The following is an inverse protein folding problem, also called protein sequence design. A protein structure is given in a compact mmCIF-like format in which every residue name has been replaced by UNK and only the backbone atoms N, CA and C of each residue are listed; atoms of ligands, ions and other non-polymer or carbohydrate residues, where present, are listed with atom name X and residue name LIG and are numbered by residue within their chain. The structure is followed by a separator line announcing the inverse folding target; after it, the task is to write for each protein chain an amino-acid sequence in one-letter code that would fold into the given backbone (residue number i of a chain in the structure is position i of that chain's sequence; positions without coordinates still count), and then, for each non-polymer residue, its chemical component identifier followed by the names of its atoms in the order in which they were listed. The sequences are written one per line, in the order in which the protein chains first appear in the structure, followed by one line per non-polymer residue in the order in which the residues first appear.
data_IF_047051035806
#
_entry.id   IF_047051035806
#
_cell.length_a   1.000
_cell.length_b   1.000
_cell.length_c   1.000
_cell.angle_alpha   90.00
_cell.angle_beta   90.00
_cell.angle_gamma   90.00
#
_symmetry.space_group_name_H-M   'P 1'
#
loop_
_entity.id
_entity.type
_entity.pdbx_description
1 polymer ?
#
# COMPACT_ATOMS: atom_id res chain seq x y z
N UNK A 1 -8.90 12.21 -41.47
CA UNK A 1 -9.58 11.02 -40.40
C UNK A 1 -8.45 9.96 -40.00
N UNK A 2 -7.64 10.52 -38.99
CA UNK A 2 -7.29 9.54 -37.98
C UNK A 2 -8.07 8.91 -37.16
N UNK A 3 -7.95 7.31 -37.30
CA UNK A 3 -8.13 6.68 -36.28
C UNK A 3 -7.41 6.13 -35.04
N UNK A 4 -8.60 6.44 -33.98
CA UNK A 4 -7.98 6.81 -32.65
C UNK A 4 -7.39 5.58 -32.39
N UNK A 5 -6.33 5.72 -31.81
CA UNK A 5 -5.35 4.41 -31.93
C UNK A 5 -5.80 3.36 -30.49
N UNK A 6 -6.56 2.40 -30.51
CA UNK A 6 -6.90 1.89 -29.64
C UNK A 6 -5.94 1.54 -28.78
N UNK A 7 -6.19 1.92 -27.34
CA UNK A 7 -4.96 1.55 -26.33
C UNK A 7 -4.95 0.04 -26.25
N UNK A 8 -3.51 -0.50 -26.09
CA UNK A 8 -3.18 -1.57 -26.09
C UNK A 8 -2.85 -1.71 -24.72
N UNK A 9 -3.49 -2.70 -24.45
CA UNK A 9 -3.75 -3.27 -22.91
C UNK A 9 -2.95 -3.23 -22.17
N UNK A 10 -2.30 -3.10 -20.99
CA UNK A 10 -0.74 -3.48 -20.05
C UNK A 10 -1.12 -4.62 -19.43
N UNK A 11 -0.55 -5.37 -20.58
CA UNK A 11 -0.43 -7.00 -19.78
C UNK A 11 0.41 -6.70 -18.41
N UNK A 12 0.45 -7.16 -17.39
CA UNK A 12 1.08 -7.01 -16.12
C UNK A 12 1.98 -7.43 -16.48
N UNK A 13 3.21 -6.38 -16.25
CA UNK A 13 4.45 -5.95 -16.53
C UNK A 13 5.26 -6.21 -15.10
N UNK A 14 6.10 -7.18 -14.96
CA UNK A 14 7.40 -7.17 -13.61
C UNK A 14 8.40 -6.61 -13.92
N UNK A 15 9.32 -5.98 -12.96
CA UNK A 15 10.45 -5.84 -12.68
C UNK A 15 11.37 -6.11 -11.53
N UNK A 16 12.24 -6.75 -11.47
CA UNK A 16 13.19 -6.17 -10.45
C UNK A 16 14.23 -5.57 -10.65
N UNK A 17 14.41 -4.32 -10.06
CA UNK A 17 15.82 -4.28 -9.59
C UNK A 17 16.06 -3.59 -7.84
N UNK A 18 17.37 -3.07 -8.25
CA UNK A 18 18.01 -2.61 -6.88
C UNK A 18 16.96 -1.32 -6.65
N UNK A 19 17.23 -1.33 -5.21
CA UNK A 19 16.88 0.03 -4.19
C UNK A 19 17.27 0.76 -5.10
N UNK A 20 19.08 0.91 -5.47
CA UNK A 20 20.14 2.11 -5.53
C UNK A 20 19.20 2.57 -7.30
N UNK A 21 19.25 1.84 -8.06
CA UNK A 21 18.27 1.66 -9.65
C UNK A 21 17.12 2.31 -9.60
N UNK A 22 16.24 1.93 -8.53
CA UNK A 22 15.00 2.56 -8.22
C UNK A 22 14.87 4.02 -7.79
N UNK A 23 15.94 4.35 -6.66
CA UNK A 23 16.37 5.71 -6.24
C UNK A 23 16.63 6.39 -7.74
N UNK A 24 17.57 6.35 -8.13
CA UNK A 24 17.64 6.77 -9.25
C UNK A 24 16.77 7.07 -10.32
N UNK A 25 16.31 6.28 -10.83
CA UNK A 25 15.16 5.81 -11.93
C UNK A 25 14.02 7.13 -11.07
N UNK A 26 13.16 7.17 -9.74
CA UNK A 26 12.97 7.96 -9.38
C UNK A 26 13.35 9.53 -9.22
N UNK A 27 14.43 9.88 -8.96
CA UNK A 27 15.09 11.43 -8.51
C UNK A 27 14.68 11.86 -10.09
N UNK A 28 15.99 11.03 -11.20
CA UNK A 28 15.99 11.49 -12.30
C UNK A 28 14.49 12.07 -13.08
N UNK A 29 13.34 10.26 -12.90
CA UNK A 29 11.93 10.87 -13.79
C UNK A 29 11.14 12.44 -12.59
N UNK A 30 11.40 12.49 -11.15
CA UNK A 30 10.99 14.23 -10.84
C UNK A 30 11.35 15.27 -11.00
N UNK A 31 12.81 14.66 -11.15
CA UNK A 31 13.70 16.37 -12.02
C UNK A 31 13.11 16.33 -13.71
N UNK A 32 13.38 15.09 -14.26
CA UNK A 32 12.99 15.61 -15.40
C UNK A 32 11.48 16.36 -16.06
N UNK A 33 10.41 15.75 -14.70
CA UNK A 33 8.88 16.10 -14.74
C UNK A 33 8.19 17.25 -13.78
N UNK A 34 9.65 18.03 -13.37
CA UNK A 34 9.40 19.09 -12.31
C UNK A 34 8.57 18.26 -11.38
N UNK A 35 8.59 17.19 -10.91
CA UNK A 35 7.17 16.24 -9.91
C UNK A 35 7.82 17.25 -8.44
N UNK A 36 7.20 17.42 -6.93
CA UNK A 36 7.53 17.33 -5.92
C UNK A 36 8.19 15.76 -5.56
N UNK A 37 9.24 16.19 -4.80
CA UNK A 37 10.06 15.49 -4.33
C UNK A 37 9.62 14.65 -3.32
N UNK A 38 9.51 13.34 -3.22
CA UNK A 38 8.85 12.52 -1.68
C UNK A 38 9.48 13.14 -0.33
N UNK A 39 9.00 14.09 0.37
CA UNK A 39 9.49 14.15 1.63
C UNK A 39 9.61 12.63 2.55
N UNK A 40 10.76 12.79 2.51
CA UNK A 40 11.25 11.43 4.05
C UNK A 40 12.26 10.40 3.30
N UNK A 41 13.09 10.70 1.87
CA UNK A 41 14.08 9.67 2.40
C UNK A 41 15.56 10.81 2.75
N UNK A 42 15.90 9.94 3.78
CA UNK A 42 17.43 10.47 4.03
C UNK A 42 18.19 10.05 3.30
N UNK A 43 18.96 10.93 2.20
CA UNK A 43 19.25 11.04 1.01
C UNK A 43 20.83 10.87 1.46
N UNK A 44 20.82 9.26 1.32
CA UNK A 44 22.75 9.05 0.84
C UNK A 44 23.00 9.65 -0.43
N UNK A 45 24.53 10.61 -0.11
CA UNK A 45 25.33 11.04 -1.03
C UNK A 45 25.08 10.10 -2.19
N UNK A 46 25.14 9.92 -3.58
CA UNK A 46 25.03 9.05 -4.44
C UNK A 46 27.10 9.44 -4.44
N UNK A 47 28.09 8.20 -3.97
CA UNK A 47 29.12 7.71 -4.61
C UNK A 47 29.04 7.59 -6.42
N UNK A 48 30.32 8.20 -6.76
CA UNK A 48 30.44 7.91 -8.00
C UNK A 48 30.26 6.54 -8.65
N UNK A 49 30.41 5.43 -8.09
CA UNK A 49 31.00 3.93 -8.12
C UNK A 49 29.18 3.45 -8.19
N UNK A 50 28.26 3.99 -7.19
CA UNK A 50 27.27 3.44 -6.67
C UNK A 50 25.92 3.90 -8.16
N UNK A 51 25.98 5.08 -8.57
CA UNK A 51 25.45 5.92 -9.24
C UNK A 51 25.55 5.20 -11.00
N UNK A 52 27.63 4.27 -11.24
CA UNK A 52 27.65 3.96 -12.26
C UNK A 52 27.22 2.54 -12.25
N UNK A 53 26.85 1.75 -11.81
CA UNK A 53 26.17 0.77 -11.06
C UNK A 53 24.88 0.90 -11.02
N UNK A 54 24.09 1.72 -10.76
CA UNK A 54 22.33 1.82 -11.04
C UNK A 54 22.38 2.61 -11.99
N UNK A 55 23.20 3.18 -13.43
CA UNK A 55 23.10 3.70 -14.83
C UNK A 55 22.81 2.18 -15.46
N UNK A 56 23.86 1.53 -14.99
CA UNK A 56 24.16 -0.04 -15.62
C UNK A 56 23.13 -0.77 -15.52
N UNK A 57 22.83 -0.90 -14.59
CA UNK A 57 21.49 -1.63 -14.20
C UNK A 57 20.08 -0.99 -15.12
N UNK A 58 20.02 -0.19 -14.92
CA UNK A 58 19.09 0.82 -15.62
C UNK A 58 19.43 0.22 -17.45
N UNK A 59 20.19 0.67 -17.80
CA UNK A 59 20.66 -0.10 -18.94
C UNK A 59 20.50 -1.27 -19.75
N UNK A 60 21.06 -1.97 -18.58
CA UNK A 60 20.59 -3.34 -18.97
C UNK A 60 19.00 -4.23 -19.29
N UNK A 61 18.37 -3.66 -17.75
CA UNK A 61 16.70 -3.42 -17.80
C UNK A 61 15.87 -2.83 -18.88
N UNK A 62 16.81 -2.28 -20.08
CA UNK A 62 15.97 -1.24 -21.09
C UNK A 62 15.06 -0.44 -20.51
N UNK A 63 15.65 0.78 -19.27
CA UNK A 63 14.86 1.49 -18.82
C UNK A 63 15.64 2.44 -19.19
N UNK A 64 17.12 2.63 -19.35
CA UNK A 64 17.59 4.07 -19.71
C UNK A 64 18.20 3.83 -21.41
N UNK A 65 18.42 4.50 -22.37
CA UNK A 65 19.51 4.24 -23.19
C UNK A 65 21.08 4.84 -22.85
N UNK A 66 21.41 5.63 -21.85
CA UNK A 66 22.71 5.98 -21.25
C UNK A 66 22.32 7.18 -20.23
N UNK A 67 23.68 7.10 -19.24
CA UNK A 67 23.29 7.29 -17.94
C UNK A 67 22.81 8.92 -18.04
N UNK A 68 21.76 9.52 -17.17
CA UNK A 68 21.57 10.57 -17.02
C UNK A 68 19.87 10.52 -17.77
N UNK A 69 19.66 9.92 -18.56
CA UNK A 69 18.41 9.53 -19.55
C UNK A 69 18.14 8.64 -19.57
N UNK A 70 16.70 8.65 -19.00
CA UNK A 70 15.40 7.47 -18.75
C UNK A 70 14.30 7.38 -19.74
N UNK A 71 13.56 6.10 -20.25
CA UNK A 71 13.21 6.31 -21.25
C UNK A 71 11.95 6.65 -21.09
N UNK A 72 10.94 7.42 -21.70
CA UNK A 72 9.57 8.24 -22.11
C UNK A 72 8.94 7.45 -20.83
N UNK A 73 8.48 6.16 -21.95
CA UNK A 73 7.58 5.25 -21.21
C UNK A 73 7.80 5.02 -19.75
N UNK A 74 9.18 5.36 -18.89
CA UNK A 74 9.52 5.18 -18.02
C UNK A 74 9.25 6.32 -16.78
N UNK A 75 9.56 7.07 -17.69
CA UNK A 75 9.01 8.73 -16.91
C UNK A 75 7.71 8.72 -16.65
N UNK A 76 7.06 8.03 -17.30
CA UNK A 76 5.08 8.41 -17.67
C UNK A 76 4.98 7.13 -16.42
N UNK A 77 5.54 6.24 -16.13
CA UNK A 77 5.08 4.56 -15.65
C UNK A 77 5.41 5.31 -14.07
N UNK A 78 6.87 6.16 -13.86
CA UNK A 78 7.38 6.31 -12.57
C UNK A 78 6.45 8.04 -11.89
N UNK A 79 5.87 8.64 -13.07
CA UNK A 79 5.02 9.52 -12.72
C UNK A 79 3.35 9.37 -12.11
N UNK A 80 3.22 7.78 -12.76
CA UNK A 80 2.19 7.54 -11.75
C UNK A 80 2.38 7.51 -10.60
N UNK A 81 3.26 6.55 -10.13
CA UNK A 81 3.56 6.51 -8.62
C UNK A 81 3.92 7.99 -7.61
N UNK A 82 4.13 9.02 -8.22
CA UNK A 82 5.10 10.26 -7.51
C UNK A 82 3.69 11.20 -7.58
N UNK A 83 2.83 11.22 -8.67
CA UNK A 83 2.14 12.44 -9.05
C UNK A 83 0.48 11.63 -8.69
N UNK A 84 0.57 10.66 -8.98
CA UNK A 84 -1.17 9.93 -8.57
C UNK A 84 -2.31 10.30 -7.90
N UNK A 85 -3.42 10.93 -8.58
CA UNK A 85 -4.55 11.41 -7.94
C UNK A 85 -4.85 10.77 -6.61
N UNK A 86 -4.65 9.59 -6.59
CA UNK A 86 -4.96 8.08 -6.18
C UNK A 86 -3.67 7.39 -6.05
N UNK A 87 -3.39 7.11 -4.64
CA UNK A 87 -2.45 6.52 -3.82
C UNK A 87 -3.13 5.47 -2.88
N UNK A 88 -2.51 4.04 -3.26
CA UNK A 88 -2.52 3.12 -2.36
C UNK A 88 -1.43 2.22 -1.58
N UNK A 89 -1.38 2.82 -0.19
CA UNK A 89 -0.19 1.99 0.54
C UNK A 89 -0.49 0.76 0.69
N UNK A 90 0.09 -0.22 0.96
CA UNK A 90 -0.17 -1.37 2.01
C UNK A 90 0.95 -1.65 3.18
N UNK A 91 0.56 -2.26 4.46
CA UNK A 91 1.88 -2.61 4.82
C UNK A 91 1.68 -4.04 5.60
N UNK A 92 1.86 -5.36 5.70
CA UNK A 92 2.11 -6.61 6.15
C UNK A 92 3.34 -7.04 6.94
N UNK A 93 2.91 -7.58 7.44
CA UNK A 93 4.23 -8.42 8.39
C UNK A 93 3.61 -10.32 8.36
N UNK A 94 4.55 -11.06 8.42
CA UNK A 94 4.15 -12.54 8.71
C UNK A 94 5.83 -12.87 8.75
N UNK A 95 5.73 -13.90 9.86
CA UNK A 95 7.16 -14.70 10.48
C UNK A 95 8.14 -13.99 9.98
N UNK A 96 8.24 -12.59 10.97
CA UNK A 96 9.43 -11.83 10.79
C UNK A 96 10.20 -10.96 9.31
N UNK A 97 9.11 -10.88 8.85
CA UNK A 97 9.74 -10.37 7.26
C UNK A 97 7.80 -8.82 7.34
N UNK A 98 8.58 -8.13 7.02
CA UNK A 98 7.46 -7.20 6.70
C UNK A 98 7.79 -6.59 5.21
N UNK A 99 6.48 -6.09 4.47
CA UNK A 99 6.61 -6.00 3.08
C UNK A 99 5.48 -4.70 3.16
N UNK A 100 6.64 -3.59 2.68
CA UNK A 100 6.02 -2.07 1.82
C UNK A 100 5.49 -2.31 1.02
N UNK A 101 4.31 -1.65 0.53
CA UNK A 101 3.96 -1.21 -1.24
C UNK A 101 3.21 -0.17 -1.18
N UNK A 102 3.43 0.75 -2.02
CA UNK A 102 3.12 2.45 -2.31
C UNK A 102 2.77 1.57 -4.40
N UNK A 103 1.27 1.81 -4.45
CA UNK A 103 0.71 2.00 -5.77
C UNK A 103 0.59 3.05 -6.25
N UNK A 104 0.51 3.78 -7.18
CA UNK A 104 -0.05 4.86 -7.86
C UNK A 104 -1.09 4.75 -8.95
N UNK A 105 -2.16 5.34 -9.01
CA UNK A 105 -3.65 4.79 -9.81
C UNK A 105 -3.82 6.25 -10.36
N UNK A 106 -3.96 6.09 -11.76
CA UNK A 106 -4.27 7.45 -12.97
C UNK A 106 -5.17 6.46 -13.92
N UNK A 107 -6.29 7.20 -14.93
CA UNK A 107 -6.91 6.71 -15.92
C UNK A 107 -6.62 5.41 -16.21
N UNK A 108 -7.04 4.50 -15.48
CA UNK A 108 -7.21 2.96 -15.59
C UNK A 108 -5.94 2.10 -15.29
N UNK A 109 -4.72 2.82 -15.82
CA UNK A 109 -3.16 2.23 -15.23
C UNK A 109 -2.80 2.77 -13.70
N UNK A 110 -1.76 0.99 -13.38
CA UNK A 110 -1.68 1.56 -12.31
C UNK A 110 -0.17 0.92 -11.96
N UNK A 111 0.82 1.88 -11.50
CA UNK A 111 2.11 1.31 -10.66
C UNK A 111 2.08 0.70 -9.11
N UNK A 112 2.91 -0.37 -8.99
CA UNK A 112 2.88 -1.32 -7.69
C UNK A 112 4.29 -1.03 -7.33
N UNK A 113 4.90 -0.72 -6.20
CA UNK A 113 6.41 -0.67 -5.64
C UNK A 113 6.38 -1.33 -4.77
N UNK A 114 7.11 -2.62 -4.47
CA UNK A 114 7.06 -3.28 -2.83
C UNK A 114 8.43 -3.62 -2.68
N UNK A 115 8.42 -3.64 -1.42
CA UNK A 115 9.87 -3.80 -0.78
C UNK A 115 10.02 -4.84 0.64
N UNK A 116 10.38 -5.84 0.46
CA UNK A 116 10.35 -6.70 1.96
C UNK A 116 11.34 -6.10 2.86
N UNK A 117 11.56 -6.24 4.34
CA UNK A 117 11.86 -5.88 5.19
C UNK A 117 12.36 -6.94 6.46
N UNK A 118 13.25 -7.56 7.14
CA UNK A 118 13.26 -7.99 8.09
C UNK A 118 13.01 -7.69 8.94
N UNK A 119 11.58 -7.71 9.86
CA UNK A 119 10.94 -7.55 10.80
C UNK A 119 10.99 -8.28 12.19
N UNK A 120 11.46 -7.47 13.16
CA UNK A 120 11.00 -7.90 14.24
C UNK A 120 9.72 -7.57 15.37
N UNK A 121 8.94 -8.61 16.08
CA UNK A 121 7.66 -8.13 16.93
C UNK A 121 8.79 -7.33 18.43
N UNK A 122 8.52 -5.97 18.57
CA UNK A 122 8.46 -6.32 20.01
C UNK A 122 7.31 -5.74 20.82
N UNK A 123 7.55 -5.49 22.04
CA UNK A 123 6.30 -5.32 22.71
C UNK A 123 5.90 -4.12 22.36
N UNK A 124 6.15 -3.17 21.63
CA UNK A 124 5.50 -1.59 21.74
C UNK A 124 5.37 -1.90 19.65
N UNK A 125 5.24 -2.67 19.43
CA UNK A 125 5.04 -2.75 17.61
C UNK A 125 6.32 -3.37 16.67
N UNK A 126 6.16 -3.85 15.47
CA UNK A 126 7.47 -4.00 14.34
C UNK A 126 8.10 -3.11 14.52
N UNK A 127 9.70 -3.63 14.69
CA UNK A 127 10.57 -3.01 14.52
C UNK A 127 11.05 -3.44 13.06
N UNK A 128 12.05 -2.76 11.84
CA UNK A 128 12.77 -3.18 10.72
C UNK A 128 13.81 -3.03 11.24
N UNK A 129 14.64 -4.43 11.06
CA UNK A 129 16.04 -4.59 11.31
C UNK A 129 16.48 -4.95 10.26
N UNK A 130 16.16 -4.86 8.52
CA UNK A 130 17.16 -4.82 7.56
C UNK A 130 15.83 -4.94 6.57
N UNK A 131 16.69 -4.25 5.34
CA UNK A 131 15.95 -4.43 4.06
C UNK A 131 16.36 -5.18 3.20
N UNK A 132 15.43 -5.57 2.26
CA UNK A 132 16.31 -6.49 0.82
C UNK A 132 16.49 -5.14 0.04
N UNK A 133 18.31 -5.24 -0.80
CA UNK A 133 18.58 -3.89 -1.31
C UNK A 133 17.73 -4.10 -3.06
N UNK A 134 16.82 -4.51 -3.16
CA UNK A 134 15.95 -4.63 -4.13
C UNK A 134 14.42 -4.53 -4.13
N UNK A 135 13.93 -3.80 -5.12
CA UNK A 135 12.29 -3.01 -5.21
C UNK A 135 11.72 -4.10 -6.46
N UNK A 136 10.33 -4.39 -5.81
CA UNK A 136 9.61 -5.13 -7.23
C UNK A 136 8.61 -4.01 -7.75
N UNK A 137 9.34 -3.76 -9.18
CA UNK A 137 8.08 -2.65 -9.54
C UNK A 137 6.69 -3.29 -10.68
N UNK A 138 5.72 -3.25 -10.83
CA UNK A 138 4.58 -4.14 -11.17
C UNK A 138 3.72 -3.01 -12.07
N UNK A 139 4.02 -2.68 -13.26
CA UNK A 139 2.58 -1.96 -14.00
C UNK A 139 1.53 -2.86 -14.49
N UNK A 140 0.78 -2.38 -14.14
CA UNK A 140 -1.20 -3.11 -14.80
C UNK A 140 -2.25 -2.02 -14.58
N UNK A 141 -2.59 -2.66 -15.46
CA UNK A 141 -4.45 -2.18 -15.73
C UNK A 141 -5.31 -2.04 -14.47
N UNK A 142 -5.57 -1.00 -14.06
CA UNK A 142 -6.17 -1.09 -12.58
C UNK A 142 -7.29 -2.25 -12.31
N UNK A 143 -7.95 -2.64 -13.07
CA UNK A 143 -8.85 -4.09 -12.96
C UNK A 143 -7.97 -4.98 -12.28
N UNK A 144 -6.77 -5.10 -12.53
CA UNK A 144 -5.84 -6.01 -11.78
C UNK A 144 -5.44 -5.71 -10.57
N UNK A 145 -5.57 -4.52 -10.06
CA UNK A 145 -5.21 -4.13 -8.80
C UNK A 145 -5.62 -5.06 -7.40
N UNK A 146 -5.74 -5.28 -7.63
CA UNK A 146 -5.79 -6.99 -6.46
C UNK A 146 -4.71 -7.95 -6.97
N UNK A 147 -4.25 -8.19 -8.22
CA UNK A 147 -3.52 -8.96 -8.36
C UNK A 147 -2.34 -8.42 -8.47
N UNK A 148 -1.98 -7.32 -8.10
CA UNK A 148 -0.70 -6.60 -8.30
C UNK A 148 -0.59 -6.29 -6.92
N UNK A 149 -0.92 -6.21 -6.04
CA UNK A 149 -1.22 -6.28 -4.41
C UNK A 149 -0.74 -7.48 -4.06
N UNK A 150 -1.95 -8.60 -3.90
CA UNK A 150 -2.23 -9.82 -3.12
C UNK A 150 -0.57 -10.44 -3.35
N UNK A 151 0.28 -10.63 -4.15
CA UNK A 151 1.17 -11.88 -4.44
C UNK A 151 2.39 -10.82 -3.44
N UNK A 152 2.51 -9.97 -2.71
CA UNK A 152 3.43 -9.46 -1.85
C UNK A 152 2.74 -9.45 -0.69
N UNK A 153 1.36 -10.02 -0.51
CA UNK A 153 0.81 -10.07 1.04
C UNK A 153 1.17 -11.24 1.41
N UNK A 154 1.46 -11.77 2.70
CA UNK A 154 1.74 -13.26 3.23
C UNK A 154 1.35 -14.15 2.92
N UNK A 155 1.66 -15.08 2.35
CA UNK A 155 1.11 -16.39 1.57
C UNK A 155 -0.03 -17.08 2.33
N UNK A 156 -0.73 -16.71 2.74
CA UNK A 156 -1.78 -17.29 3.78
C UNK A 156 -2.90 -17.01 2.92
N UNK A 157 -3.77 -17.63 2.63
CA UNK A 157 -5.13 -18.07 2.22
C UNK A 157 -6.10 -17.17 1.91
N UNK A 158 -6.10 -16.80 3.75
CA UNK A 158 -7.12 -15.86 4.53
C UNK A 158 -6.82 -14.79 3.78
N UNK A 159 -5.44 -13.87 3.63
CA UNK A 159 -5.15 -12.54 3.38
C UNK A 159 -4.85 -12.64 1.23
N UNK A 160 -4.58 -13.55 0.39
CA UNK A 160 -4.88 -13.20 -0.50
C UNK A 160 -5.84 -14.11 -1.29
N UNK A 161 -7.10 -14.53 -0.85
CA UNK A 161 -8.06 -14.64 -1.12
C UNK A 161 -8.66 -13.73 -2.12
N UNK A 162 -9.74 -13.49 -3.21
CA UNK A 162 -10.12 -13.15 -4.02
C UNK A 162 -11.13 -12.53 -3.49
N UNK A 163 -11.65 -11.36 -3.91
CA UNK A 163 -12.70 -10.56 -3.56
C UNK A 163 -14.09 -10.97 -3.13
N UNK A 164 -14.05 -11.17 -1.53
CA UNK A 164 -15.65 -11.60 -0.56
C UNK A 164 -16.43 -10.23 0.23
N UNK A 165 -16.87 -10.03 -0.18
CA UNK A 165 -17.81 -8.93 1.69
C UNK A 165 -18.25 -9.83 2.43
N UNK A 166 -17.87 -9.30 3.93
CA UNK A 166 -18.41 -9.65 4.61
C UNK A 166 -19.97 -9.55 4.95
N UNK A 167 -20.64 -10.47 5.17
CA UNK A 167 -21.90 -10.27 5.43
C UNK A 167 -22.30 -9.60 6.73
N UNK A 168 -23.49 -8.89 5.89
CA UNK A 168 -24.01 -7.56 6.42
C UNK A 168 -24.65 -8.00 8.23
N UNK A 169 -24.84 -8.90 8.68
CA UNK A 169 -24.93 -9.41 10.08
C UNK A 169 -23.69 -10.05 10.70
N UNK A 170 -22.50 -9.85 10.33
CA UNK A 170 -21.05 -9.88 10.77
C UNK A 170 -21.10 -9.05 12.14
N UNK A 171 -21.31 -9.58 13.53
CA UNK A 171 -21.23 -9.06 14.56
C UNK A 171 -19.64 -9.34 15.38
N UNK A 172 -19.41 -8.20 15.78
CA UNK A 172 -17.54 -7.76 16.80
C UNK A 172 -17.45 -9.26 17.30
N UNK A 173 -16.84 -10.34 17.08
CA UNK A 173 -15.98 -11.07 18.19
C UNK A 173 -15.54 -10.63 19.50
N UNK A 174 -15.25 -9.42 19.80
CA UNK A 174 -14.74 -8.49 21.03
C UNK A 174 -14.98 -7.23 20.73
N UNK A 175 -14.68 -6.60 21.52
CA UNK A 175 -14.83 -4.82 21.69
C UNK A 175 -13.56 -4.33 23.21
N UNK A 176 -12.88 -4.24 22.80
CA UNK A 176 -11.59 -3.72 23.34
C UNK A 176 -11.62 -2.44 23.95
N UNK A 177 -11.92 -2.27 25.47
CA UNK A 177 -11.79 -0.75 25.64
C UNK A 177 -10.57 -0.98 26.96
N UNK A 178 -10.26 0.56 27.51
CA UNK A 178 -9.58 0.35 28.92
C UNK A 178 -9.83 -0.36 29.64
N UNK A 179 -10.96 -0.80 30.32
CA UNK A 179 -11.34 -1.59 31.31
C UNK A 179 -11.19 -3.46 30.99
N UNK A 180 -10.53 -3.90 29.68
CA UNK A 180 -10.98 -5.07 29.18
C UNK A 180 -9.61 -5.93 29.90
N UNK A 181 -10.07 -6.92 30.19
CA UNK A 181 -9.49 -7.87 30.89
C UNK A 181 -9.12 -8.56 29.32
N UNK A 182 -7.83 -8.50 28.70
CA UNK A 182 -7.28 -9.31 28.23
C UNK A 182 -7.31 -10.65 28.55
N UNK A 183 -6.98 -11.41 29.52
CA UNK A 183 -7.12 -12.88 29.84
C UNK A 183 -8.32 -13.61 29.90
N UNK A 184 -8.77 -12.64 29.35
CA UNK A 184 -10.76 -13.21 30.02
C UNK A 184 -11.46 -13.37 28.25
N UNK A 185 -10.42 -12.82 27.39
CA UNK A 185 -11.53 -13.12 25.96
C UNK A 185 -11.90 -14.14 25.42
N UNK A 186 -13.03 -13.92 24.48
CA UNK A 186 -13.50 -15.16 24.28
C UNK A 186 -12.46 -15.77 23.11
N UNK A 187 -12.86 -16.82 22.58
CA UNK A 187 -12.06 -17.19 21.34
C UNK A 187 -13.41 -16.56 20.37
N UNK A 188 -12.48 -16.23 19.12
CA UNK A 188 -11.15 -16.58 19.24
C UNK A 188 -10.52 -15.12 19.23
N UNK A 189 -11.00 -14.27 20.13
CA UNK A 189 -10.80 -12.67 19.97
C UNK A 189 -8.50 -12.76 21.05
N UNK A 190 -8.73 -14.19 21.92
CA UNK A 190 -8.00 -14.30 22.96
C UNK A 190 -6.89 -15.10 21.72
N UNK A 191 -6.91 -15.48 20.79
CA UNK A 191 -6.14 -15.82 19.72
C UNK A 191 -5.10 -14.53 19.37
N UNK A 192 -5.30 -13.49 19.10
CA UNK A 192 -4.92 -12.34 18.85
C UNK A 192 -3.81 -11.97 19.68
N UNK A 193 -4.00 -12.05 20.83
CA UNK A 193 -3.48 -11.64 22.27
C UNK A 193 -2.53 -12.23 22.17
N UNK A 194 -2.39 -14.08 21.87
CA UNK A 194 -1.46 -14.53 22.60
C UNK A 194 -0.65 -14.97 21.21
N UNK A 195 -0.89 -14.59 19.83
CA UNK A 195 -0.52 -14.07 18.63
C UNK A 195 -1.05 -14.24 17.53
N UNK A 196 -0.34 -13.00 16.73
CA UNK A 196 -0.98 -12.97 15.30
C UNK A 196 0.02 -13.94 14.71
N UNK A 197 0.00 -14.59 13.57
CA UNK A 197 0.45 -14.92 11.89
C UNK A 197 0.62 -13.71 11.56
N UNK A 198 -0.08 -12.82 10.83
CA UNK A 198 0.14 -12.12 9.82
C UNK A 198 -0.64 -10.61 10.38
N UNK A 199 -0.36 -9.52 10.09
CA UNK A 199 -1.05 -8.35 10.26
C UNK A 199 -0.99 -7.63 8.67
N UNK A 200 -1.87 -6.94 8.09
CA UNK A 200 -1.99 -6.49 7.03
C UNK A 200 -2.98 -4.72 7.30
N UNK A 201 -2.25 -3.78 7.05
CA UNK A 201 -2.64 -2.11 7.21
C UNK A 201 -2.68 -1.73 5.60
N UNK A 202 -3.93 -1.11 5.31
CA UNK A 202 -4.29 -0.23 3.80
C UNK A 202 -4.51 0.81 4.57
N UNK A 203 -4.12 1.89 2.89
CA UNK A 203 -4.57 3.44 3.26
C UNK A 203 -4.61 3.50 1.88
N UNK A 204 -5.57 4.37 1.43
CA UNK A 204 -6.31 4.98 0.21
C UNK A 204 -6.11 7.06 0.46
N UNK A 205 -5.16 7.14 -0.21
CA UNK A 205 -5.01 8.87 0.14
C UNK A 205 -5.36 9.39 -1.69
N UNK A 206 -6.40 10.50 -1.37
CA UNK A 206 -6.48 11.21 -2.56
C UNK A 206 -5.99 12.80 -3.25
N UNK A 207 -5.42 12.96 -4.06
CA UNK A 207 -4.86 14.40 -3.91
C UNK A 207 -5.62 15.21 -4.78
N UNK A 208 -6.60 15.38 -5.00
CA UNK A 208 -7.56 16.49 -5.36
C UNK A 208 -6.62 17.71 -5.51
N UNK A 209 -6.62 18.56 -6.53
CA UNK A 209 -5.51 19.67 -6.53
C UNK A 209 -3.85 19.33 -6.07
N UNK A 210 -3.86 18.60 -5.62
CA UNK A 210 -2.14 18.32 -5.12
C UNK A 210 -2.33 17.89 -3.86
N UNK A 211 -3.69 18.14 -3.06
CA UNK A 211 -3.52 18.36 -1.55
C UNK A 211 -3.85 17.22 -1.00
N UNK A 212 -3.03 15.74 -0.70
CA UNK A 212 -3.21 14.94 -0.14
C UNK A 212 -3.91 14.66 1.06
N UNK A 213 -5.14 14.08 0.71
CA UNK A 213 -6.29 13.36 1.79
C UNK A 213 -6.45 12.05 1.94
N UNK A 214 -5.99 11.55 3.00
CA UNK A 214 -6.42 10.25 3.55
C UNK A 214 -7.77 9.71 3.87
N UNK A 215 -8.40 9.69 2.67
CA UNK A 215 -9.67 8.97 2.25
C UNK A 215 -10.33 7.69 2.93
N UNK A 216 -9.47 6.58 3.35
CA UNK A 216 -9.96 5.43 3.85
C UNK A 216 -8.38 4.67 4.26
N UNK A 217 -8.94 3.88 5.47
CA UNK A 217 -7.46 3.41 6.40
C UNK A 217 -8.38 2.06 6.82
N UNK A 218 -7.75 0.69 6.92
CA UNK A 218 -8.17 -0.26 7.14
C UNK A 218 -7.54 -1.72 7.59
N UNK A 219 -7.14 -2.27 8.64
CA UNK A 219 -6.22 -2.97 9.53
C UNK A 219 -7.05 -4.17 9.57
N UNK A 220 -6.23 -5.42 9.00
CA UNK A 220 -6.48 -6.95 9.40
C UNK A 220 -5.36 -7.46 10.23
N UNK A 221 -5.82 -8.34 11.04
CA UNK A 221 -5.37 -9.22 12.11
C UNK A 221 -5.46 -11.19 11.37
N UNK A 222 -4.26 -12.02 11.34
CA UNK A 222 -4.48 -13.44 11.19
C UNK A 222 -4.03 -14.00 12.41
N UNK A 223 -5.06 -14.90 12.65
CA UNK A 223 -4.30 -15.91 13.76
C UNK A 223 -5.85 -16.81 13.82
N UNK A 224 -4.85 -18.11 13.88
CA UNK A 224 -5.28 -20.12 13.94
C UNK A 224 -5.42 -19.86 12.49
N UNK A 225 -5.45 -19.26 11.08
CA UNK A 225 -6.09 -19.28 9.80
C UNK A 225 -7.23 -18.42 9.60
N UNK A 226 -7.65 -18.03 10.76
CA UNK A 226 -8.67 -16.97 10.70
C UNK A 226 -8.54 -15.37 10.35
N UNK A 227 -9.62 -14.94 9.80
CA UNK A 227 -9.29 -13.39 9.21
C UNK A 227 -9.88 -12.77 10.38
N UNK A 228 -9.36 -11.41 10.86
CA UNK A 228 -10.19 -10.47 11.62
C UNK A 228 -10.00 -9.21 11.05
N UNK A 229 -10.77 -8.06 10.91
CA UNK A 229 -11.12 -7.12 10.69
C UNK A 229 -10.76 -6.22 12.30
N UNK A 230 -9.50 -5.20 12.20
CA UNK A 230 -9.46 -4.45 13.52
C UNK A 230 -9.88 -2.72 12.99
N UNK A 231 -10.39 -2.40 13.93
CA UNK A 231 -11.15 -0.98 14.06
C UNK A 231 -10.61 -0.10 15.04
N UNK A 232 -10.14 0.70 14.69
CA UNK A 232 -9.94 1.56 16.27
C UNK A 232 -11.04 3.01 16.14
N UNK A 233 -11.59 2.93 17.23
CA UNK A 233 -12.81 4.36 17.21
C UNK A 233 -11.90 5.26 18.61
N UNK A 234 -11.66 6.34 18.69
CA UNK A 234 -11.40 7.29 19.81
C UNK A 234 -13.01 7.79 20.29
N UNK A 235 -13.36 7.31 21.37
CA UNK A 235 -14.13 7.85 21.97
C UNK A 235 -13.89 9.06 22.51
N UNK A 236 -14.66 10.11 21.12
CA UNK A 236 -14.96 11.56 22.00
C UNK A 236 -15.62 11.45 22.70
N UNK A 237 -15.54 11.22 24.15
CA UNK A 237 -17.01 11.55 25.05
C UNK A 237 -16.73 13.06 25.07
N UNK A 238 -17.53 14.01 25.38
CA UNK A 238 -17.16 15.66 25.54
C UNK A 238 -16.50 15.79 26.55
N UNK A 239 -16.01 14.65 27.87
CA UNK A 239 -15.09 14.91 29.14
C UNK A 239 -14.47 13.83 29.36
N UNK A 240 -13.30 14.03 27.85
CA UNK A 240 -12.42 13.42 27.89
C UNK A 240 -11.32 13.73 29.00
N UNK A 241 -11.03 12.31 30.14
CA UNK A 241 -10.26 13.13 31.38
C UNK A 241 -9.42 12.01 30.60
N UNK A 242 -7.84 13.00 31.16
CA UNK A 242 -6.52 12.04 30.53
C UNK A 242 -6.67 10.59 30.53
N UNK A 243 -6.64 9.96 29.81
CA UNK A 243 -6.66 7.98 30.10
C UNK A 243 -7.66 7.42 29.20
N UNK A 244 -8.12 7.67 28.63
CA UNK A 244 -9.14 7.52 27.80
C UNK A 244 -8.56 6.21 26.44
N UNK A 245 -8.37 5.49 26.78
CA UNK A 245 -7.78 4.41 25.81
C UNK A 245 -8.99 4.22 24.29
N UNK A 246 -8.52 4.25 22.87
CA UNK A 246 -9.40 3.88 22.04
C UNK A 246 -9.82 2.18 22.06
N UNK A 247 -11.40 2.68 21.72
CA UNK A 247 -11.77 1.87 21.51
C UNK A 247 -11.75 0.59 19.91
N UNK A 248 -11.13 -0.55 20.53
CA UNK A 248 -10.54 -1.76 19.24
C UNK A 248 -12.09 -2.66 19.13
N UNK A 249 -12.41 -2.33 18.22
CA UNK A 249 -13.76 -3.39 17.18
C UNK A 249 -13.02 -4.62 16.77
N UNK A 250 -13.29 -5.92 17.14
CA UNK A 250 -12.56 -7.26 16.06
C UNK A 250 -13.57 -7.62 15.54
N UNK A 251 -13.55 -7.91 14.77
CA UNK A 251 -14.92 -8.53 14.04
C UNK A 251 -14.15 -9.88 12.89
N UNK A 252 -14.08 -11.22 13.15
CA UNK A 252 -14.22 -11.78 11.85
C UNK A 252 -14.72 -11.80 10.92
N UNK A 253 -14.05 -11.80 9.81
CA UNK A 253 -14.16 -11.63 8.38
C UNK A 253 -13.61 -12.71 7.20
N UNK A 254 -14.45 -12.90 6.38
CA UNK A 254 -14.23 -14.17 5.31
C UNK A 254 -12.87 -13.76 4.85
N UNK A 255 -12.58 -15.01 4.44
CA UNK A 255 -10.96 -14.60 3.25
C UNK A 255 -11.57 -13.72 1.54
N UNK A 256 -11.12 -13.30 1.39
CA UNK A 256 -11.32 -12.18 0.35
C UNK A 256 -11.29 -10.61 0.95
N UNK A 257 -12.05 -10.61 2.02
CA UNK A 257 -12.43 -9.27 2.20
C UNK A 257 -11.67 -8.36 2.19
N UNK A 258 -9.84 -8.65 2.53
CA UNK A 258 -9.01 -7.30 1.86
C UNK A 258 -9.62 -7.10 0.66
N UNK A 259 -9.35 -8.02 -0.28
CA UNK A 259 -9.75 -7.48 -1.89
C UNK A 259 -10.76 -6.75 -2.22
N UNK A 260 -12.01 -7.19 -1.39
CA UNK A 260 -13.45 -6.52 -1.27
C UNK A 260 -12.68 -5.19 -0.92
N UNK A 261 -12.24 -4.53 0.08
CA UNK A 261 -12.63 -3.51 1.06
C UNK A 261 -11.73 -2.49 0.11
N UNK A 262 -10.29 -2.98 -0.39
CA UNK A 262 -9.36 -2.22 -1.23
C UNK A 262 -9.87 -1.68 -2.53
N UNK A 263 -11.07 -2.85 -3.13
CA UNK A 263 -11.31 -2.47 -4.62
C UNK A 263 -12.95 -1.24 -4.16
N UNK A 264 -13.28 -1.44 -3.07
CA UNK A 264 -14.84 -0.63 -2.44
C UNK A 264 -14.01 0.53 -2.17
N UNK A 265 -13.11 0.99 -1.65
CA UNK A 265 -12.14 1.84 -1.08
C UNK A 265 -11.46 2.79 -2.23
N UNK A 266 -10.90 2.34 -3.32
CA UNK A 266 -10.65 3.02 -4.99
C UNK A 266 -11.45 3.15 -5.37
N UNK A 267 -13.04 2.37 -5.93
CA UNK A 267 -13.94 3.01 -6.77
C UNK A 267 -14.49 4.06 -5.86
N UNK A 268 -14.35 4.22 -4.35
CA UNK A 268 -15.13 5.64 -3.55
C UNK A 268 -14.30 6.75 -3.93
N UNK A 269 -13.06 6.54 -3.58
CA UNK A 269 -11.89 7.41 -3.96
C UNK A 269 -11.88 8.22 -5.18
N UNK A 270 -12.56 7.06 -6.43
CA UNK A 270 -12.44 7.98 -7.62
C UNK A 270 -13.78 8.71 -7.85
N UNK A 271 -14.94 8.48 -6.84
CA UNK A 271 -15.97 8.88 -7.13
C UNK A 271 -16.00 10.63 -6.11
N UNK A 272 -14.44 10.33 -5.31
CA UNK A 272 -14.61 11.63 -4.48
C UNK A 272 -13.81 12.70 -5.17
N UNK A 273 -13.07 12.33 -6.47
CA UNK A 273 -11.87 13.26 -7.02
C UNK A 273 -12.94 13.82 -8.47
N UNK A 274 -14.13 12.55 -8.87
CA UNK A 274 -15.05 13.14 -9.94
C UNK A 274 -15.67 14.35 -9.35
N UNK A 275 -16.19 14.29 -8.18
CA UNK A 275 -16.68 14.85 -7.42
C UNK A 275 -16.06 16.74 -6.77
N UNK A 276 -15.25 15.87 -6.35
CA UNK A 276 -14.02 17.22 -6.52
C UNK A 276 -13.39 18.22 -7.74
N UNK A 277 -13.44 17.85 -9.00
CA UNK A 277 -13.28 17.99 -10.21
C UNK A 277 -14.60 19.27 -10.92
N UNK A 278 -15.66 18.19 -10.37
CA UNK A 278 -16.91 19.39 -10.57
C UNK A 278 -17.83 20.27 -9.77
N UNK A 279 -17.07 20.36 -8.71
CA UNK A 279 -16.91 21.76 -8.01
C UNK A 279 -16.50 23.05 -8.08
N UNK A 280 -15.07 22.80 -8.26
CA UNK A 280 -13.78 23.63 -8.96
C UNK A 280 -14.46 23.81 -10.57
N UNK A 281 -15.37 23.57 -11.50
CA UNK A 281 -15.23 24.46 -12.79
C UNK A 281 -16.83 25.23 -12.33
N UNK A 282 -16.49 27.01 -12.59
CA UNK A 282 -17.12 27.66 -13.18
C UNK A 282 -16.50 27.93 -14.71
#
# INVERSE_FOLDING_TARGET
MTEPATPRPIILRRLQLSTAAWQLLSETAAAALQLPQAPEHVETPWTEDSAAAAWTELHELGLSPAAGEVRWQWLGAVALLLAAPLTVTARATYNGVSTTSALGLRGARGIAVHQRHLSESTGSGTVVTGSEDSVEVTLFDEEKLWPALERLLPPLEAVRAPAKAAPLSATPAAVLGAATDLGALPEPAASLVAGEDANVTLSVTAAPEGQPARLWTAMWSVAGGHLYSVRTRNTQAPAAQAGDMPEVTVTEVPAGHIAHELVFAVVGAHDALAGAGAVAGP
#
